data_IF_457616470514
#
_entry.id   IF_457616470514
#
_cell.length_a   1.000
_cell.length_b   1.000
_cell.length_c   1.000
_cell.angle_alpha   90.00
_cell.angle_beta   90.00
_cell.angle_gamma   90.00
#
_symmetry.space_group_name_H-M   'P 1'
#
loop_
_entity.id
_entity.type
_entity.pdbx_description
1 polymer ?
#
# COMPACT_ATOMS: atom_id res chain seq x y z
N UNK A 1 5.80 16.26 4.57
CA UNK A 1 4.06 16.65 4.58
C UNK A 1 3.44 17.49 4.02
N UNK A 2 2.94 17.86 2.97
CA UNK A 2 2.60 19.22 3.14
C UNK A 2 0.70 18.73 2.92
N UNK A 3 -0.24 19.74 2.97
CA UNK A 3 -1.12 19.68 3.99
C UNK A 3 -2.58 20.97 2.97
N UNK A 4 -3.35 20.16 1.80
CA UNK A 4 -4.17 21.71 1.01
C UNK A 4 -5.88 21.65 1.68
N UNK A 5 -6.27 22.11 2.12
CA UNK A 5 -7.80 22.77 2.23
C UNK A 5 -8.50 22.90 0.73
N UNK A 6 -9.51 22.12 0.24
CA UNK A 6 -9.90 22.35 -0.75
C UNK A 6 -11.14 23.95 -0.62
N UNK A 7 -11.99 24.27 -1.04
CA UNK A 7 -13.15 25.05 -1.33
C UNK A 7 -14.27 24.38 -0.53
N UNK A 8 -14.29 23.25 -1.16
CA UNK A 8 -15.37 22.30 -0.87
C UNK A 8 -14.98 21.29 0.23
N UNK A 9 -14.25 21.96 1.25
CA UNK A 9 -13.98 21.31 2.39
C UNK A 9 -13.68 19.80 2.17
N UNK A 10 -12.82 19.59 1.06
CA UNK A 10 -11.91 17.97 0.74
C UNK A 10 -10.52 18.44 1.55
N UNK A 11 -10.09 17.82 1.74
CA UNK A 11 -8.53 17.24 2.26
C UNK A 11 -7.52 16.96 1.75
N UNK A 12 -6.20 17.42 0.76
CA UNK A 12 -5.89 16.63 -0.03
C UNK A 12 -3.71 16.85 0.95
N UNK A 13 -2.94 15.84 1.25
CA UNK A 13 -2.51 15.41 1.97
C UNK A 13 -1.00 14.47 1.05
N UNK A 14 -0.13 15.18 0.92
CA UNK A 14 1.27 15.16 0.12
C UNK A 14 1.92 14.78 0.93
N UNK A 15 3.02 13.78 0.56
CA UNK A 15 4.13 13.29 1.66
C UNK A 15 4.86 12.38 0.43
N UNK A 16 6.27 12.34 1.01
CA UNK A 16 7.23 11.63 0.13
C UNK A 16 7.84 10.87 1.70
N UNK A 17 7.84 9.38 1.16
CA UNK A 17 8.11 8.47 2.39
C UNK A 17 9.20 7.30 1.46
N UNK A 18 10.47 6.35 1.90
CA UNK A 18 11.23 5.69 1.52
C UNK A 18 10.40 4.67 0.88
N UNK A 19 10.29 4.38 -0.39
CA UNK A 19 9.17 2.83 -0.96
C UNK A 19 10.17 1.31 -0.27
N UNK A 20 11.58 1.50 0.06
CA UNK A 20 12.36 0.60 1.10
C UNK A 20 12.87 0.85 2.28
N UNK A 21 12.50 0.13 3.35
CA UNK A 21 12.85 0.17 4.49
C UNK A 21 13.95 -0.69 4.97
N UNK A 22 14.48 -0.51 6.24
CA UNK A 22 16.01 -1.20 6.63
C UNK A 22 14.73 -2.15 8.05
N UNK A 23 14.68 -3.62 7.27
CA UNK A 23 13.76 -4.40 8.47
C UNK A 23 14.95 -4.46 10.05
N UNK A 24 14.13 -4.17 11.00
CA UNK A 24 14.88 -3.55 12.53
C UNK A 24 15.67 -4.85 13.14
N UNK A 25 15.45 -5.72 12.86
CA UNK A 25 16.13 -7.19 13.36
C UNK A 25 16.86 -7.75 12.76
N UNK A 26 16.73 -7.81 11.27
CA UNK A 26 17.44 -8.46 10.45
C UNK A 26 18.41 -7.86 9.54
N UNK A 27 18.28 -6.58 9.24
CA UNK A 27 18.66 -5.48 8.56
C UNK A 27 18.52 -5.35 7.23
N UNK A 28 17.80 -6.47 6.43
CA UNK A 28 17.42 -6.11 5.20
C UNK A 28 16.53 -5.61 4.35
N UNK A 29 16.91 -4.78 3.48
CA UNK A 29 15.74 -4.14 2.40
C UNK A 29 14.49 -4.60 2.51
N UNK A 30 13.84 -4.19 2.73
CA UNK A 30 11.74 -4.73 2.63
C UNK A 30 11.15 -3.88 1.56
N UNK A 31 10.30 -3.91 0.88
CA UNK A 31 9.33 -3.26 0.26
C UNK A 31 8.35 -3.34 1.37
N UNK A 32 8.18 -2.11 2.27
CA UNK A 32 7.20 -1.89 2.85
C UNK A 32 6.56 -0.55 2.22
N UNK A 33 5.83 -0.52 1.69
CA UNK A 33 4.82 0.97 1.16
C UNK A 33 3.30 0.06 0.65
N UNK A 34 2.69 1.30 0.39
CA UNK A 34 1.23 0.90 -0.29
C UNK A 34 1.04 1.22 -2.04
N UNK A 35 2.47 1.61 -2.72
CA UNK A 35 2.62 2.34 -4.15
C UNK A 35 2.08 1.26 -5.31
N UNK A 36 1.78 -0.09 -4.91
CA UNK A 36 1.21 -0.66 -5.73
C UNK A 36 -0.64 -0.41 -5.56
N UNK A 37 -0.77 -0.14 -4.22
CA UNK A 37 -2.46 -0.74 -3.96
C UNK A 37 -2.96 1.14 -3.96
N UNK A 38 -1.97 1.93 -3.89
CA UNK A 38 -2.75 3.39 -3.68
C UNK A 38 -2.22 4.26 -5.07
N UNK A 39 -2.73 3.83 -6.12
CA UNK A 39 -2.10 4.59 -7.54
C UNK A 39 -3.45 4.13 -8.61
N UNK A 40 -3.81 4.89 -9.86
CA UNK A 40 -5.05 4.64 -10.61
C UNK A 40 -5.11 3.39 -11.21
N UNK A 41 -4.23 2.41 -11.46
CA UNK A 41 -4.24 1.05 -11.91
C UNK A 41 -4.64 0.52 -11.00
N UNK A 42 -4.67 0.74 -9.56
CA UNK A 42 -5.59 -0.18 -8.99
C UNK A 42 -6.62 -0.39 -8.85
N UNK A 43 -7.52 0.35 -9.68
CA UNK A 43 -8.68 0.38 -9.91
C UNK A 43 -8.91 -0.38 -11.24
N UNK A 44 -10.41 -1.02 -11.34
CA UNK A 44 -10.83 -1.55 -12.38
C UNK A 44 -10.67 0.03 -14.16
N UNK A 45 -10.20 -0.53 -15.13
CA UNK A 45 -10.29 0.31 -15.93
C UNK A 45 -11.37 1.72 -16.33
N UNK A 46 -12.93 0.53 -15.97
CA UNK A 46 -13.92 1.54 -16.07
C UNK A 46 -14.33 2.58 -15.25
N UNK A 47 -13.94 2.23 -13.68
CA UNK A 47 -14.21 3.36 -12.94
C UNK A 47 -12.79 4.11 -13.06
N UNK A 48 -11.53 3.77 -13.20
CA UNK A 48 -10.72 4.99 -13.84
C UNK A 48 -10.98 5.91 -14.43
N UNK A 49 -11.31 5.58 -16.09
CA UNK A 49 -12.16 5.93 -16.43
C UNK A 49 -12.77 7.31 -15.94
N UNK A 50 -13.59 6.85 -15.33
CA UNK A 50 -14.52 7.83 -14.96
C UNK A 50 -14.23 8.57 -14.02
N UNK A 51 -13.17 8.50 -13.04
CA UNK A 51 -12.89 9.34 -11.80
C UNK A 51 -11.83 10.28 -12.62
N UNK A 52 -11.14 9.48 -13.92
CA UNK A 52 -10.41 10.75 -14.22
C UNK A 52 -10.57 11.74 -14.96
N UNK A 53 -12.12 11.47 -15.43
CA UNK A 53 -12.61 12.33 -16.41
C UNK A 53 -13.82 13.31 -15.18
N UNK A 54 -14.21 12.92 -13.70
CA UNK A 54 -14.59 13.47 -12.96
C UNK A 54 -13.92 14.09 -12.76
N UNK A 55 -13.05 14.39 -11.80
CA UNK A 55 -12.25 14.65 -10.78
C UNK A 55 -10.66 14.91 -11.02
N UNK A 56 -9.74 14.63 -12.29
CA UNK A 56 -8.90 14.34 -13.11
C UNK A 56 -7.86 13.91 -12.34
N UNK A 57 -6.68 13.78 -12.02
CA UNK A 57 -5.35 13.13 -11.80
C UNK A 57 -5.39 13.34 -10.50
N UNK A 58 -5.21 14.44 -10.13
CA UNK A 58 -5.51 15.32 -8.80
C UNK A 58 -6.16 15.35 -7.69
N UNK A 59 -7.68 14.39 -8.54
CA UNK A 59 -9.07 14.52 -7.50
C UNK A 59 -9.36 13.25 -6.82
N UNK A 60 -8.20 12.00 -7.41
CA UNK A 60 -8.12 10.50 -7.27
C UNK A 60 -8.09 10.67 -5.70
N UNK A 61 -8.85 9.88 -5.32
CA UNK A 61 -8.87 9.92 -3.50
C UNK A 61 -7.42 9.38 -3.05
N UNK A 62 -6.70 9.18 -3.84
CA UNK A 62 -5.21 8.15 -4.04
C UNK A 62 -4.47 8.26 -5.11
N UNK A 63 -3.15 8.61 -5.07
CA UNK A 63 -2.16 8.60 -6.41
C UNK A 63 -0.75 8.40 -5.68
N UNK A 64 0.26 7.65 -6.07
CA UNK A 64 1.12 7.26 -5.79
C UNK A 64 1.91 7.66 -7.01
N UNK A 65 3.31 8.79 -6.64
CA UNK A 65 4.31 8.94 -7.62
C UNK A 65 5.53 8.44 -7.47
N UNK A 66 6.89 8.69 -8.03
CA UNK A 66 7.84 8.98 -7.29
C UNK A 66 7.62 10.15 -6.54
N UNK A 67 8.95 9.73 -5.85
CA UNK A 67 9.43 11.00 -4.84
C UNK A 67 9.66 12.79 -5.31
N UNK A 68 10.27 12.39 -6.87
CA UNK A 68 9.72 13.74 -7.41
C UNK A 68 8.78 14.01 -8.20
N UNK A 69 7.96 13.83 -7.91
CA UNK A 69 6.66 13.99 -8.22
C UNK A 69 5.89 13.48 -9.66
N UNK A 70 7.35 12.86 -10.35
CA UNK A 70 6.58 11.65 -11.73
C UNK A 70 6.16 10.61 -11.16
N UNK A 71 5.08 10.26 -12.67
CA UNK A 71 4.42 9.05 -12.32
C UNK A 71 4.83 8.11 -12.27
N UNK A 72 4.64 7.18 -11.72
CA UNK A 72 5.17 5.82 -11.82
C UNK A 72 4.45 5.07 -13.23
N UNK A 73 5.51 4.74 -14.16
CA UNK A 73 5.11 4.50 -14.97
C UNK A 73 4.20 2.66 -15.29
N UNK A 74 3.42 2.32 -16.08
CA UNK A 74 2.24 1.43 -15.87
C UNK A 74 3.25 0.17 -15.98
N UNK A 75 3.90 -0.28 -16.77
CA UNK A 75 4.90 -1.22 -16.92
C UNK A 75 5.48 -1.83 -14.97
N UNK A 76 6.68 -0.57 -14.73
CA UNK A 76 7.07 -0.48 -13.11
C UNK A 76 5.87 -1.26 -12.41
N UNK A 77 4.47 -0.83 -12.44
CA UNK A 77 3.61 -1.09 -11.14
C UNK A 77 2.66 -2.88 -11.69
N UNK A 78 2.81 -3.35 -13.31
CA UNK A 78 2.42 -4.18 -13.76
C UNK A 78 3.81 -5.42 -13.33
N UNK A 79 5.33 -4.93 -13.20
CA UNK A 79 6.23 -5.38 -12.38
C UNK A 79 6.38 -5.92 -11.25
N UNK A 80 5.90 -4.76 -10.24
CA UNK A 80 5.59 -5.21 -9.17
C UNK A 80 4.16 -6.09 -8.62
N UNK A 81 3.02 -5.71 -9.63
CA UNK A 81 1.89 -7.02 -9.56
C UNK A 81 2.57 -8.00 -9.72
N UNK A 82 3.22 -8.32 -10.60
CA UNK A 82 3.62 -9.69 -11.27
C UNK A 82 4.37 -10.36 -9.50
N UNK A 83 5.36 -9.33 -9.23
CA UNK A 83 5.77 -10.29 -8.09
C UNK A 83 5.33 -10.18 -6.69
N UNK A 84 4.19 -9.76 -6.44
CA UNK A 84 3.18 -9.83 -5.03
C UNK A 84 2.42 -10.97 -5.98
N UNK A 85 1.87 -11.16 -7.30
CA UNK A 85 1.05 -12.52 -7.60
C UNK A 85 1.67 -13.92 -7.19
N UNK A 86 3.16 -13.98 -8.00
CA UNK A 86 4.45 -15.21 -7.37
C UNK A 86 4.81 -15.35 -6.43
N UNK A 87 4.36 -14.51 -5.46
CA UNK A 87 4.74 -14.36 -3.68
C UNK A 87 3.59 -15.01 -2.90
N UNK A 88 2.24 -14.16 -3.49
CA UNK A 88 1.67 -14.68 -2.78
C UNK A 88 1.02 -15.89 -2.05
N UNK A 89 0.53 -16.23 -1.11
CA UNK A 89 -0.02 -17.40 -0.32
C UNK A 89 -0.87 -17.07 0.06
N UNK A 90 -1.88 -18.67 -0.55
CA UNK A 90 -3.07 -18.22 0.09
C UNK A 90 -3.75 -19.91 0.78
N UNK A 91 -4.57 -19.98 1.80
CA UNK A 91 -4.63 -21.20 2.58
C UNK A 91 -6.11 -20.65 2.98
N UNK A 92 -7.26 -22.00 3.18
CA UNK A 92 -8.42 -21.56 3.74
C UNK A 92 -7.94 -21.83 5.02
N UNK A 93 -8.92 -20.16 5.91
CA UNK A 93 -9.14 -20.64 6.93
C UNK A 93 -9.87 -21.95 7.83
N UNK A 94 -9.26 -22.54 8.96
CA UNK A 94 -10.24 -23.42 9.93
C UNK A 94 -10.30 -22.56 10.96
N UNK A 95 -11.22 -22.76 11.81
CA UNK A 95 -11.52 -22.42 12.97
C UNK A 95 -10.46 -23.16 13.85
N UNK A 96 -9.80 -22.38 14.90
CA UNK A 96 -8.85 -22.19 15.84
C UNK A 96 -7.12 -21.95 15.13
N UNK A 97 -7.57 -21.82 13.98
CA UNK A 97 -5.90 -21.17 13.36
C UNK A 97 -5.45 -19.82 13.89
N UNK A 98 -4.18 -20.31 13.87
CA UNK A 98 -3.47 -19.00 14.30
C UNK A 98 -2.31 -18.38 13.38
N UNK A 99 -2.79 -16.92 12.88
CA UNK A 99 -1.21 -16.80 11.76
C UNK A 99 -0.79 -15.73 12.60
N UNK A 100 0.31 -15.78 12.50
CA UNK A 100 1.40 -14.78 12.97
C UNK A 100 2.03 -14.23 11.68
N UNK A 101 2.12 -13.11 11.70
CA UNK A 101 2.49 -11.81 10.76
C UNK A 101 4.02 -11.06 11.09
N UNK A 102 4.88 -10.92 10.43
CA UNK A 102 5.66 -9.80 10.61
C UNK A 102 5.21 -9.03 9.39
N UNK A 103 4.73 -7.95 9.97
CA UNK A 103 4.28 -6.57 9.01
C UNK A 103 4.92 -6.12 8.02
N UNK A 104 6.43 -6.05 8.61
CA UNK A 104 7.55 -5.39 7.39
C UNK A 104 8.00 -6.01 6.15
N UNK A 105 7.56 -7.63 6.59
CA UNK A 105 8.11 -8.74 5.69
C UNK A 105 6.83 -8.55 4.67
N UNK A 106 6.03 -8.58 5.28
CA UNK A 106 4.08 -9.51 4.34
C UNK A 106 3.22 -8.31 4.40
N UNK A 107 2.99 -8.21 2.58
CA UNK A 107 2.16 -8.00 2.57
C UNK A 107 0.85 -8.37 2.80
N UNK A 108 -0.46 -8.21 3.21
CA UNK A 108 -1.36 -9.35 3.71
C UNK A 108 -2.83 -8.45 2.50
N UNK A 109 -3.79 -9.34 2.75
CA UNK A 109 -4.59 -8.50 1.91
C UNK A 109 -5.70 -9.77 2.43
N UNK A 110 -7.13 -9.72 1.49
CA UNK A 110 -8.48 -10.79 1.49
C UNK A 110 -8.98 -10.68 -0.15
N UNK A 111 -9.45 -12.25 -0.16
CA UNK A 111 -10.27 -12.69 -1.29
C UNK A 111 -11.90 -12.31 -0.75
N UNK A 112 -12.77 -11.93 -1.61
CA UNK A 112 -13.66 -12.16 -1.59
C UNK A 112 -14.41 -13.38 -1.26
N UNK A 113 -15.61 -13.55 0.05
CA UNK A 113 -16.29 -14.26 0.22
C UNK A 113 -17.38 -14.33 0.26
N UNK A 114 -17.97 -15.39 0.40
CA UNK A 114 -19.84 -14.76 1.08
C UNK A 114 -20.20 -15.96 2.17
N UNK A 115 -20.75 -15.57 3.00
CA UNK A 115 -21.43 -16.55 4.10
C UNK A 115 -20.48 -15.88 5.27
N UNK A 116 -21.09 -16.88 6.65
CA UNK A 116 -19.86 -16.58 8.22
C UNK A 116 -19.00 -16.49 7.96
N UNK A 117 -18.01 -15.19 7.98
CA UNK A 117 -16.36 -15.54 8.41
C UNK A 117 -16.40 -14.40 9.53
N UNK A 118 -15.64 -14.99 10.49
CA UNK A 118 -15.02 -14.04 11.42
C UNK A 118 -13.45 -14.61 11.80
N UNK A 119 -12.74 -13.40 11.50
CA UNK A 119 -11.08 -13.45 12.12
C UNK A 119 -11.13 -11.92 12.78
N UNK A 120 -10.49 -12.42 13.80
CA UNK A 120 -9.63 -11.66 14.76
C UNK A 120 -8.31 -11.16 15.10
N UNK A 121 -8.27 -10.27 15.16
CA UNK A 121 -6.78 -9.53 14.91
C UNK A 121 -5.82 -8.49 16.34
N UNK A 122 -4.79 -9.17 16.63
CA UNK A 122 -4.57 -8.48 17.51
C UNK A 122 -2.98 -7.87 17.03
N UNK A 123 -2.52 -6.75 17.32
CA UNK A 123 -1.30 -6.27 17.01
C UNK A 123 -0.58 -5.73 18.07
N UNK A 124 0.68 -6.09 17.79
CA UNK A 124 1.91 -6.52 18.48
C UNK A 124 2.65 -4.56 18.83
N UNK A 125 3.95 -4.73 19.45
CA UNK A 125 4.05 -2.79 19.47
C UNK A 125 4.91 -2.82 18.61
N UNK A 126 4.82 -1.19 18.22
CA UNK A 126 5.23 -0.71 16.90
C UNK A 126 6.35 -0.68 16.75
N UNK A 127 7.29 -1.14 15.44
CA UNK A 127 8.49 -0.08 15.20
C UNK A 127 8.35 0.88 15.27
N UNK A 128 9.06 1.62 16.24
CA UNK A 128 9.57 3.37 15.64
C UNK A 128 10.33 3.60 14.13
N UNK A 129 10.07 4.52 13.35
CA UNK A 129 10.94 4.90 12.25
C UNK A 129 12.01 5.26 12.21
N UNK A 130 12.57 4.08 11.47
CA UNK A 130 14.43 4.57 11.71
C UNK A 130 14.63 5.93 10.96
N UNK A 131 15.19 6.71 11.52
CA UNK A 131 15.73 8.08 11.41
C UNK A 131 16.15 8.05 10.31
N UNK A 132 15.90 8.08 8.94
CA UNK A 132 17.03 8.65 7.82
C UNK A 132 18.14 9.45 7.80
N UNK A 133 17.88 9.80 8.71
CA UNK A 133 19.70 10.82 9.02
C UNK A 133 21.05 10.31 9.78
N UNK A 134 20.34 8.73 10.29
CA UNK A 134 21.41 7.94 11.36
C UNK A 134 21.80 7.33 10.16
N UNK A 135 23.56 7.18 10.21
CA UNK A 135 24.43 6.77 9.48
C UNK A 135 24.70 5.22 10.07
N UNK A 136 24.43 4.28 9.06
CA UNK A 136 24.94 2.83 9.42
C UNK A 136 26.29 2.46 9.41
#
# INVERSE_FOLDING_TARGET
MDVEWGRDDSLTVTYVRPAIHVHPVTGQPVWFNHGLFFNPYSLTPEVREVLLESVGIEGLPYNTTYGDGQAVPHAVLQEIDRAYREHTRSFPWQPGDLLFVDNMLVAHGRRPFTGDRRVLVGMADPVPPQDPSSPS
#
